data_IF_456781675507
#
_entry.id   IF_456781675507
#
_cell.length_a   1.000
_cell.length_b   1.000
_cell.length_c   1.000
_cell.angle_alpha   90.00
_cell.angle_beta   90.00
_cell.angle_gamma   90.00
#
_symmetry.space_group_name_H-M   'P 1'
#
loop_
_entity.id
_entity.type
_entity.pdbx_description
1 polymer ?
#
# COMPACT_ATOMS: atom_id res chain seq x y z
N UNK A 1 -20.61 -1.83 -40.10
CA UNK A 1 -19.22 -0.94 -39.36
C UNK A 1 -18.31 -1.93 -39.07
N UNK A 2 -17.11 -2.06 -39.68
CA UNK A 2 -16.52 -3.51 -39.07
C UNK A 2 -15.66 -2.62 -37.89
N UNK A 3 -15.78 -3.70 -37.01
CA UNK A 3 -14.79 -3.77 -35.48
C UNK A 3 -13.47 -3.90 -36.31
N UNK A 4 -12.49 -3.39 -36.92
CA UNK A 4 -11.23 -3.91 -37.15
C UNK A 4 -10.02 -4.07 -36.19
N UNK A 5 -10.13 -4.95 -35.50
CA UNK A 5 -9.30 -4.96 -34.26
C UNK A 5 -7.74 -4.68 -35.00
N UNK A 6 -7.30 -3.63 -34.01
CA UNK A 6 -6.09 -2.62 -34.04
C UNK A 6 -5.19 -4.17 -33.26
N UNK A 7 -4.43 -5.51 -33.82
CA UNK A 7 -3.91 -5.73 -33.54
C UNK A 7 -2.30 -5.21 -33.80
N UNK A 8 -1.54 -4.98 -32.26
CA UNK A 8 0.00 -3.84 -32.32
C UNK A 8 1.17 -4.61 -32.87
N UNK A 9 0.29 -6.28 -33.15
CA UNK A 9 1.81 -7.03 -34.27
C UNK A 9 1.55 -7.17 -35.33
N UNK A 10 0.33 -6.36 -36.02
CA UNK A 10 0.31 -6.14 -37.49
C UNK A 10 1.24 -4.90 -38.27
N UNK A 11 1.61 -3.97 -37.50
CA UNK A 11 2.31 -2.92 -37.67
C UNK A 11 3.65 -3.19 -37.15
N UNK A 12 5.08 -2.31 -37.94
CA UNK A 12 5.59 -2.60 -37.62
C UNK A 12 6.54 -2.04 -36.32
N UNK A 13 7.37 -2.53 -36.06
CA UNK A 13 7.63 -2.49 -34.42
C UNK A 13 7.78 -0.94 -34.17
N UNK A 14 8.84 -0.29 -35.21
CA UNK A 14 9.21 0.94 -35.08
C UNK A 14 7.70 1.80 -35.56
N UNK A 15 6.87 1.51 -35.84
CA UNK A 15 5.63 2.06 -36.23
C UNK A 15 4.49 1.96 -35.14
N UNK A 16 4.70 1.24 -34.22
CA UNK A 16 4.39 0.96 -32.27
C UNK A 16 4.49 1.64 -31.79
N UNK A 17 6.08 1.70 -31.81
CA UNK A 17 7.04 2.51 -31.38
C UNK A 17 6.67 4.17 -31.04
N UNK A 18 6.69 4.42 -32.67
CA UNK A 18 6.20 6.19 -32.85
C UNK A 18 4.94 6.18 -32.60
N UNK A 19 4.05 5.24 -32.65
CA UNK A 19 2.59 5.72 -32.30
C UNK A 19 2.36 5.80 -30.63
N UNK A 20 3.33 5.00 -29.68
CA UNK A 20 3.29 5.00 -28.40
C UNK A 20 3.82 6.27 -28.06
N UNK A 21 5.20 6.55 -28.58
CA UNK A 21 6.15 8.13 -28.32
C UNK A 21 4.86 9.18 -28.51
N UNK A 22 3.65 8.98 -29.46
CA UNK A 22 2.86 10.16 -29.50
C UNK A 22 2.68 10.81 -29.01
N UNK A 23 2.13 10.50 -27.81
CA UNK A 23 1.90 11.17 -26.28
C UNK A 23 2.78 10.91 -24.89
N UNK A 24 4.08 10.99 -25.21
CA UNK A 24 5.01 10.95 -24.20
C UNK A 24 4.98 11.55 -23.06
N UNK A 25 4.35 12.48 -22.99
CA UNK A 25 4.21 13.25 -21.56
C UNK A 25 2.86 12.35 -21.07
N UNK A 26 1.58 11.47 -21.84
CA UNK A 26 1.05 10.66 -21.22
C UNK A 26 1.31 9.57 -20.80
N UNK A 27 2.14 8.40 -21.61
CA UNK A 27 3.18 7.88 -21.14
C UNK A 27 3.71 7.96 -19.66
N UNK A 28 4.57 8.98 -19.78
CA UNK A 28 5.53 8.92 -18.56
C UNK A 28 4.40 9.01 -17.49
N UNK A 29 3.69 9.95 -17.40
CA UNK A 29 2.52 10.14 -16.09
C UNK A 29 1.92 8.80 -15.57
N UNK A 30 1.51 8.37 -17.21
CA UNK A 30 1.06 6.63 -16.40
C UNK A 30 1.61 5.81 -15.52
N UNK A 31 3.59 5.82 -16.35
CA UNK A 31 4.54 4.61 -15.66
C UNK A 31 5.24 5.55 -14.55
N UNK A 32 4.64 6.84 -14.32
CA UNK A 32 5.12 7.01 -12.83
C UNK A 32 4.15 7.18 -11.55
N UNK A 33 2.79 6.88 -12.16
CA UNK A 33 1.71 7.19 -10.97
C UNK A 33 2.28 5.97 -10.12
N UNK A 34 2.16 6.42 -8.63
CA UNK A 34 2.68 5.42 -7.53
C UNK A 34 1.11 4.30 -7.14
N UNK A 35 1.02 3.02 -7.96
CA UNK A 35 -0.35 2.46 -7.53
C UNK A 35 0.04 1.47 -6.49
N UNK A 36 1.24 1.23 -6.00
CA UNK A 36 1.75 0.57 -4.76
C UNK A 36 0.97 1.05 -3.31
N UNK A 37 0.51 -0.08 -2.64
CA UNK A 37 0.40 0.32 -0.98
C UNK A 37 1.21 0.75 0.14
N UNK A 38 2.49 -0.07 -0.34
CA UNK A 38 3.48 -0.02 0.15
C UNK A 38 4.66 1.43 0.47
N UNK A 39 5.29 1.14 1.59
CA UNK A 39 5.98 2.58 1.77
C UNK A 39 7.53 2.54 1.01
N UNK A 40 7.95 3.42 0.45
CA UNK A 40 9.04 3.43 -0.69
C UNK A 40 10.23 3.50 0.46
N UNK A 41 11.21 2.90 1.04
CA UNK A 41 12.18 3.17 1.84
C UNK A 41 12.86 4.03 0.86
N UNK A 42 13.55 5.23 2.09
CA UNK A 42 14.52 6.19 1.86
C UNK A 42 13.37 7.68 1.48
N UNK A 43 12.25 7.73 1.65
CA UNK A 43 11.12 8.79 1.23
C UNK A 43 10.75 9.22 2.34
N UNK A 44 10.71 10.08 2.79
CA UNK A 44 10.31 11.17 4.18
C UNK A 44 9.27 10.58 4.67
N UNK A 45 8.81 10.13 5.64
CA UNK A 45 7.54 9.57 6.14
C UNK A 45 6.82 10.60 6.05
N UNK A 46 5.57 10.62 5.18
CA UNK A 46 4.47 11.63 5.12
C UNK A 46 4.45 12.25 6.36
N UNK A 47 4.11 13.50 7.20
CA UNK A 47 3.81 13.96 8.35
C UNK A 47 2.38 12.92 8.12
N UNK A 48 1.67 11.85 9.74
CA UNK A 48 0.44 11.45 9.87
C UNK A 48 -0.13 13.23 9.76
N UNK A 49 -1.25 12.35 8.44
CA UNK A 49 -2.47 13.24 8.55
C UNK A 49 -3.18 13.54 9.43
N UNK A 50 -3.82 14.17 10.14
CA UNK A 50 -4.33 14.24 11.43
C UNK A 50 -5.81 13.06 11.47
N UNK A 51 -5.10 11.86 11.93
CA UNK A 51 -6.12 10.76 11.77
C UNK A 51 -6.75 11.23 13.06
N UNK A 52 -7.97 11.95 12.85
CA UNK A 52 -9.22 12.33 13.74
C UNK A 52 -9.01 11.22 15.03
N UNK A 53 -8.79 11.42 15.84
CA UNK A 53 -9.14 10.54 17.49
C UNK A 53 -10.77 10.26 17.30
N UNK A 54 -10.25 9.00 17.06
CA UNK A 54 -12.01 8.21 16.66
C UNK A 54 -12.02 7.71 18.65
N UNK A 55 -12.77 8.77 18.42
CA UNK A 55 -13.75 8.60 20.32
C UNK A 55 -14.49 7.13 20.14
N UNK A 56 -14.50 6.63 21.20
CA UNK A 56 -14.78 4.76 21.44
C UNK A 56 -16.40 5.50 21.22
N UNK A 57 -17.29 4.87 20.49
CA UNK A 57 -18.30 4.15 20.21
C UNK A 57 -19.23 4.24 18.88
N UNK A 58 -18.34 5.27 17.53
CA UNK A 58 -19.17 5.59 16.27
C UNK A 58 -18.57 4.40 15.32
N UNK A 59 -19.54 4.05 14.65
CA UNK A 59 -19.22 2.97 13.57
C UNK A 59 -17.98 3.20 12.74
N UNK A 60 -17.39 2.27 12.59
CA UNK A 60 -15.75 2.28 11.25
C UNK A 60 -16.16 2.49 10.04
N UNK A 61 -16.62 4.11 9.35
CA UNK A 61 -16.64 4.37 8.15
C UNK A 61 -15.12 4.45 7.76
N UNK A 62 -15.10 3.18 6.71
CA UNK A 62 -13.36 3.27 5.89
C UNK A 62 -13.21 4.70 5.55
N UNK A 63 -12.01 5.42 5.45
CA UNK A 63 -11.70 6.71 5.22
C UNK A 63 -12.07 6.79 3.33
N UNK A 64 -12.98 7.40 3.12
CA UNK A 64 -13.35 7.35 1.80
C UNK A 64 -12.00 8.34 0.84
N UNK A 65 -10.89 7.59 0.80
CA UNK A 65 -9.80 7.69 -0.41
C UNK A 65 -10.93 7.93 -1.61
N UNK A 66 -10.79 9.33 -2.06
CA UNK A 66 -11.35 9.71 -3.66
C UNK A 66 -10.51 8.47 -4.18
N UNK A 67 -12.05 7.81 -5.39
CA UNK A 67 -11.24 6.85 -5.96
C UNK A 67 -9.76 6.91 -7.03
N UNK A 68 -9.82 8.17 -6.89
CA UNK A 68 -8.64 8.84 -8.05
C UNK A 68 -7.40 9.40 -7.26
N UNK A 69 -7.14 9.38 -5.78
CA UNK A 69 -6.21 9.89 -5.31
C UNK A 69 -5.21 9.48 -5.57
N UNK A 70 -4.72 8.41 -6.48
CA UNK A 70 -3.30 7.77 -7.28
C UNK A 70 -3.05 8.33 -7.68
N UNK A 71 -4.20 8.77 -8.47
CA UNK A 71 -3.74 9.83 -10.14
C UNK A 71 -2.80 10.72 -9.78
N UNK A 72 -2.45 11.15 -8.87
CA UNK A 72 -1.73 12.47 -8.10
C UNK A 72 -0.79 12.20 -7.73
N UNK A 73 -0.48 10.82 -7.12
CA UNK A 73 0.80 10.46 -6.59
C UNK A 73 1.91 10.51 -7.73
N UNK A 74 2.45 10.82 -8.12
CA UNK A 74 3.33 11.12 -9.45
C UNK A 74 4.84 10.94 -8.84
N UNK A 75 5.68 9.92 -9.07
CA UNK A 75 7.30 9.62 -8.74
C UNK A 75 7.67 9.50 -10.08
N UNK A 76 8.82 10.15 -10.15
CA UNK A 76 9.71 10.27 -11.32
C UNK A 76 10.82 9.33 -11.06
N UNK A 77 10.90 8.46 -10.40
CA UNK A 77 11.91 7.52 -9.61
C UNK A 77 11.41 6.07 -9.81
N UNK A 78 9.70 6.39 -10.36
CA UNK A 78 8.62 4.66 -10.32
C UNK A 78 8.63 5.29 -11.83
N UNK A 79 9.24 3.54 -12.18
CA UNK A 79 8.42 3.22 -13.53
C UNK A 79 7.38 1.34 -13.76
N UNK A 80 6.32 1.76 -13.07
CA UNK A 80 5.30 1.16 -13.64
C UNK A 80 4.53 0.68 -14.72
N UNK A 81 4.87 -0.70 -15.30
CA UNK A 81 4.21 -1.29 -16.95
C UNK A 81 3.18 -2.22 -16.58
N UNK A 82 2.61 -2.01 -15.34
CA UNK A 82 1.11 -2.88 -15.01
C UNK A 82 0.58 -2.72 -16.87
N UNK A 83 0.05 -1.89 -17.42
CA UNK A 83 -0.59 -1.45 -18.17
C UNK A 83 -0.39 -1.87 -19.48
N UNK A 84 0.99 -1.99 -19.70
CA UNK A 84 1.64 -2.35 -20.89
C UNK A 84 2.10 -3.92 -20.71
N UNK A 85 2.18 -4.99 -19.78
CA UNK A 85 1.94 -5.70 -19.38
C UNK A 85 0.63 -6.69 -19.20
N UNK A 86 -0.30 -5.85 -19.10
CA UNK A 86 -1.78 -6.31 -19.03
C UNK A 86 -2.16 -6.13 -20.43
N UNK A 87 -1.90 -5.13 -21.42
CA UNK A 87 -1.95 -4.98 -22.53
C UNK A 87 -1.26 -6.29 -23.95
N UNK A 88 -0.08 -6.61 -23.36
CA UNK A 88 0.38 -7.74 -23.92
C UNK A 88 0.01 -9.24 -23.58
N UNK A 89 -0.48 -9.12 -22.43
CA UNK A 89 -1.39 -10.52 -21.66
C UNK A 89 -2.57 -10.51 -22.25
N UNK A 90 -3.13 -9.64 -22.59
CA UNK A 90 -4.46 -9.71 -23.59
C UNK A 90 -4.20 -10.16 -25.40
N UNK A 91 -3.13 -9.57 -25.49
CA UNK A 91 -2.82 -9.61 -27.19
C UNK A 91 -2.61 -11.52 -27.42
N UNK A 92 -1.41 -11.48 -25.89
CA UNK A 92 -1.35 -13.16 -26.01
C UNK A 92 -2.23 -14.22 -25.54
N UNK A 93 -3.31 -13.87 -24.81
CA UNK A 93 -4.45 -14.94 -24.57
C UNK A 93 -5.30 -14.69 -25.97
N UNK A 94 -5.84 -13.33 -26.62
CA UNK A 94 -6.21 -13.10 -28.25
C UNK A 94 -5.71 -14.23 -28.93
N UNK A 95 -4.16 -14.43 -29.29
CA UNK A 95 -3.67 -15.25 -29.78
C UNK A 95 -3.99 -16.50 -29.84
N UNK A 96 -3.99 -16.89 -28.54
CA UNK A 96 -3.73 -18.37 -28.76
C UNK A 96 -5.55 -18.82 -28.44
N UNK A 97 -6.17 -17.95 -28.76
CA UNK A 97 -7.84 -18.06 -28.62
C UNK A 97 -8.37 -18.03 -29.94
N UNK A 98 -8.06 -17.31 -30.69
CA UNK A 98 -8.52 -17.07 -31.95
C UNK A 98 -8.04 -18.72 -32.99
N UNK A 99 -6.89 -18.78 -32.76
CA UNK A 99 -6.62 -20.18 -33.46
C UNK A 99 -7.61 -21.55 -33.03
N UNK A 100 -8.27 -21.00 -31.79
CA UNK A 100 -9.68 -21.96 -31.82
C UNK A 100 -10.55 -21.83 -32.76
N UNK A 101 -11.41 -22.59 -33.64
CA UNK A 101 -12.51 -22.52 -34.03
C UNK A 101 -13.81 -21.56 -33.42
N UNK A 102 -14.21 -20.35 -34.04
CA UNK A 102 -15.10 -19.91 -33.50
C UNK A 102 -16.31 -20.33 -33.31
N UNK A 103 -16.77 -21.37 -34.13
CA UNK A 103 -18.27 -21.48 -33.53
C UNK A 103 -18.02 -22.59 -31.74
N UNK A 104 -16.79 -22.71 -31.38
CA UNK A 104 -16.93 -23.75 -29.85
C UNK A 104 -17.14 -22.75 -28.90
N UNK A 105 -18.29 -22.08 -28.45
CA UNK A 105 -19.12 -21.16 -27.83
C UNK A 105 -18.49 -21.65 -26.60
N UNK A 106 -18.54 -22.50 -26.31
CA UNK A 106 -18.14 -23.79 -24.96
C UNK A 106 -16.77 -23.18 -24.34
N UNK A 107 -15.48 -23.50 -25.28
CA UNK A 107 -14.30 -23.06 -25.00
C UNK A 107 -14.04 -21.92 -24.84
N UNK A 108 -14.82 -20.74 -25.31
CA UNK A 108 -14.32 -19.52 -25.00
C UNK A 108 -15.49 -19.64 -23.54
N UNK A 109 -16.90 -19.72 -23.26
CA UNK A 109 -17.23 -19.75 -21.79
C UNK A 109 -15.94 -20.55 -20.88
N UNK A 110 -15.70 -21.45 -20.74
CA UNK A 110 -14.61 -21.80 -20.21
C UNK A 110 -13.00 -20.95 -20.10
N UNK A 111 -13.03 -20.07 -21.09
CA UNK A 111 -12.15 -19.40 -20.63
C UNK A 111 -11.71 -18.28 -20.23
N UNK A 112 -13.56 -17.22 -20.33
CA UNK A 112 -14.08 -16.28 -19.53
C UNK A 112 -13.62 -16.43 -17.98
N UNK A 113 -14.01 -17.53 -17.79
CA UNK A 113 -14.17 -18.33 -16.39
C UNK A 113 -13.01 -18.47 -15.94
N UNK A 114 -11.57 -19.13 -16.55
CA UNK A 114 -10.25 -18.93 -16.08
C UNK A 114 -10.03 -17.95 -15.70
N UNK A 115 -10.18 -16.46 -16.89
CA UNK A 115 -9.61 -15.15 -16.48
C UNK A 115 -10.06 -14.49 -15.27
N UNK A 116 -11.61 -14.81 -15.32
CA UNK A 116 -12.31 -14.56 -14.10
C UNK A 116 -11.32 -15.07 -12.88
N UNK A 117 -11.26 -16.11 -13.07
CA UNK A 117 -10.58 -17.15 -12.11
C UNK A 117 -8.86 -16.68 -11.66
N UNK A 118 -8.72 -15.87 -12.38
CA UNK A 118 -7.24 -15.27 -12.71
C UNK A 118 -7.45 -13.99 -11.47
N UNK A 119 -8.16 -13.17 -12.24
CA UNK A 119 -8.60 -11.61 -11.54
C UNK A 119 -9.00 -11.96 -9.50
N UNK A 120 -9.79 -13.04 -9.95
CA UNK A 120 -9.55 -13.19 -8.56
C UNK A 120 -8.63 -13.50 -7.60
N UNK A 121 -7.83 -14.09 -8.13
CA UNK A 121 -6.03 -14.23 -7.66
C UNK A 121 -5.61 -12.76 -7.31
N UNK A 122 -5.61 -11.46 -7.51
CA UNK A 122 -5.46 -10.68 -7.50
C UNK A 122 -5.72 -10.38 -6.48
N UNK A 123 -4.85 -10.76 -4.73
CA UNK A 123 -5.17 -11.19 -4.35
C UNK A 123 -5.69 -9.86 -2.83
N UNK A 124 -6.44 -10.21 -2.31
CA UNK A 124 -6.91 -8.94 -1.56
C UNK A 124 -6.02 -8.69 -0.57
N UNK A 125 -5.67 -7.55 -0.28
CA UNK A 125 -4.53 -6.87 0.74
C UNK A 125 -4.93 -7.30 2.10
N UNK A 126 -4.91 -8.86 2.84
CA UNK A 126 -5.04 -9.36 4.27
C UNK A 126 -3.78 -9.08 5.04
N UNK A 127 -3.77 -8.17 5.73
CA UNK A 127 -3.20 -8.15 6.73
C UNK A 127 -2.45 -9.19 7.18
N UNK A 128 -1.54 -9.49 6.54
CA UNK A 128 -1.32 -10.77 7.16
C UNK A 128 -0.13 -10.79 8.44
N UNK A 129 0.43 -9.93 9.10
CA UNK A 129 0.64 -9.11 10.22
C UNK A 129 -0.31 -9.80 11.59
N UNK A 130 -1.55 -9.19 11.11
CA UNK A 130 -2.79 -9.51 12.03
C UNK A 130 -2.99 -10.91 12.14
N UNK A 131 -2.31 -12.43 11.83
CA UNK A 131 -2.45 -13.71 11.84
C UNK A 131 -1.32 -13.92 13.08
N UNK A 132 -1.43 -14.61 13.91
CA UNK A 132 -0.88 -15.25 14.91
C UNK A 132 -0.31 -14.46 15.73
N UNK A 133 -0.81 -13.01 16.40
CA UNK A 133 -0.53 -12.43 17.49
C UNK A 133 0.58 -11.67 16.63
N UNK A 134 0.88 -11.86 15.28
CA UNK A 134 2.43 -11.01 15.49
C UNK A 134 1.97 -9.44 15.51
N UNK A 135 0.98 -8.98 15.23
CA UNK A 135 0.42 -7.64 15.39
C UNK A 135 -0.33 -7.44 17.43
N UNK A 136 0.25 -6.63 17.54
CA UNK A 136 -0.02 -5.88 19.21
C UNK A 136 -1.56 -5.49 18.98
N UNK A 137 -2.62 -5.85 19.61
CA UNK A 137 -4.12 -5.48 20.07
C UNK A 137 -4.30 -4.81 21.55
N UNK A 138 -4.44 -3.84 21.28
CA UNK A 138 -5.07 -2.97 22.67
C UNK A 138 -6.59 -3.56 23.17
N UNK A 139 -6.77 -4.73 23.30
CA UNK A 139 -7.92 -5.13 23.63
C UNK A 139 -8.07 -5.57 25.06
N UNK A 140 -8.89 -5.40 26.16
CA UNK A 140 -9.00 -5.46 27.78
C UNK A 140 -9.33 -6.75 27.37
N UNK A 141 -8.83 -7.62 28.10
CA UNK A 141 -8.95 -9.04 28.78
C UNK A 141 -9.79 -9.19 29.89
N UNK A 142 -11.19 -9.46 30.08
CA UNK A 142 -12.09 -9.55 31.35
C UNK A 142 -11.02 -10.19 32.39
N UNK A 143 -10.59 -11.58 32.42
CA UNK A 143 -9.96 -12.07 32.72
C UNK A 143 -8.64 -11.88 33.44
N UNK A 144 -8.18 -11.09 33.09
CA UNK A 144 -6.60 -10.50 33.06
C UNK A 144 -6.81 -9.23 34.00
N UNK A 145 -8.43 -8.57 34.53
CA UNK A 145 -8.67 -7.36 34.78
C UNK A 145 -8.46 -7.64 36.24
N UNK A 146 -7.26 -6.98 36.75
CA UNK A 146 -7.67 -6.76 37.97
C UNK A 146 -6.92 -7.91 38.80
N UNK A 147 -5.72 -8.80 37.72
CA UNK A 147 -5.14 -9.84 38.15
C UNK A 147 -4.19 -10.17 39.43
N UNK A 148 -3.60 -8.92 39.99
CA UNK A 148 -2.58 -8.43 40.91
C UNK A 148 -3.11 -7.17 41.18
N UNK A 149 -2.87 -6.71 42.62
CA UNK A 149 -2.75 -5.39 43.14
C UNK A 149 -1.15 -4.87 42.51
N UNK A 150 -1.13 -3.72 42.48
CA UNK A 150 0.75 -3.14 42.32
C UNK A 150 1.91 -3.45 43.61
N UNK A 151 2.85 -3.75 43.54
CA UNK A 151 3.65 -4.11 44.43
C UNK A 151 4.71 -3.44 44.43
N UNK A 152 5.15 -2.66 45.55
CA UNK A 152 6.52 -1.66 45.09
C UNK A 152 7.39 -2.66 45.91
N UNK A 153 8.48 -3.11 45.01
CA UNK A 153 9.49 -3.20 45.87
C UNK A 153 10.52 -2.68 45.41
N UNK A 154 10.49 -1.57 45.38
CA UNK A 154 11.49 -0.34 44.99
C UNK A 154 12.42 -0.03 45.83
N UNK A 155 13.37 0.14 46.74
CA UNK A 155 14.57 -0.14 47.66
C UNK A 155 14.85 1.41 47.59
N UNK A 156 14.91 2.37 46.22
CA UNK A 156 15.58 3.46 45.97
C UNK A 156 14.58 4.67 46.03
N UNK A 157 14.55 5.52 46.32
CA UNK A 157 13.54 6.56 46.31
C UNK A 157 13.44 7.13 45.33
N UNK A 158 12.58 8.02 44.48
CA UNK A 158 12.26 8.34 43.01
C UNK A 158 13.53 9.45 42.56
N UNK A 159 13.63 10.41 43.63
CA UNK A 159 14.82 11.51 43.39
C UNK A 159 16.05 11.17 42.77
N UNK A 160 16.45 9.82 43.61
CA UNK A 160 18.08 9.11 43.65
C UNK A 160 18.18 8.51 42.07
N UNK A 161 16.39 7.93 41.86
CA UNK A 161 16.18 7.07 40.60
C UNK A 161 16.62 8.05 39.08
N UNK A 162 15.70 9.05 39.66
CA UNK A 162 15.73 10.21 38.73
C UNK A 162 17.42 10.95 38.01
N UNK A 163 17.88 10.95 39.21
CA UNK A 163 19.01 11.47 39.24
C UNK A 163 20.09 10.44 38.37
N UNK A 164 20.08 9.45 38.76
CA UNK A 164 20.88 8.29 38.00
C UNK A 164 20.52 8.17 36.79
N UNK A 165 19.18 8.40 36.29
CA UNK A 165 19.04 8.27 35.26
C UNK A 165 19.60 9.99 34.27
N UNK A 166 19.42 10.43 34.38
CA UNK A 166 20.45 12.06 34.43
C UNK A 166 21.30 11.82 33.90
N UNK A 167 22.04 11.34 34.86
CA UNK A 167 23.75 11.32 34.70
C UNK A 167 23.90 10.31 33.72
N UNK A 168 23.13 8.99 33.61
CA UNK A 168 23.39 7.87 32.65
C UNK A 168 24.49 7.82 31.72
N UNK A 169 24.29 9.10 30.65
CA UNK A 169 24.86 9.10 29.39
C UNK A 169 25.43 10.87 29.16
N UNK A 170 25.70 11.09 30.72
CA UNK A 170 26.86 13.04 30.79
C UNK A 170 25.96 14.23 30.62
N UNK A 171 24.85 13.96 30.32
CA UNK A 171 23.82 15.41 30.97
C UNK A 171 23.79 16.18 31.88
N UNK A 172 24.65 16.55 32.51
CA UNK A 172 24.33 17.66 33.90
C UNK A 172 24.09 18.40 33.44
N UNK A 173 23.14 18.95 32.93
CA UNK A 173 22.66 20.36 33.24
C UNK A 173 22.30 20.73 34.04
N UNK A 174 22.74 21.71 34.86
CA UNK A 174 22.46 22.12 36.18
C UNK A 174 20.88 22.80 35.93
N UNK A 175 19.78 22.75 36.71
CA UNK A 175 18.96 23.54 36.75
C UNK A 175 18.86 25.02 36.85
N UNK A 176 18.70 25.89 35.63
CA UNK A 176 18.98 27.27 35.98
C UNK A 176 18.43 27.89 37.08
N UNK A 177 18.87 28.16 38.34
CA UNK A 177 19.04 28.67 39.14
C UNK A 177 18.69 30.62 39.20
N UNK A 178 17.35 30.66 38.36
CA UNK A 178 17.14 31.93 38.09
C UNK A 178 17.34 32.87 39.61
N UNK A 179 18.64 33.41 39.74
CA UNK A 179 18.57 34.43 40.93
C UNK A 179 17.82 35.74 40.61
N UNK A 180 17.22 35.96 39.91
CA UNK A 180 16.50 37.56 39.78
C UNK A 180 16.17 37.65 41.48
N UNK A 181 16.73 39.04 41.07
CA UNK A 181 16.32 40.02 42.84
C UNK A 181 15.44 40.77 42.43
#
# INVERSE_FOLDING_TARGET
>A
MLLQGFGAFERSILTQIDHILMDKERLLRRTQTKRSVYRILGKPEPAPEPVAESLPGEPEIPPQVPANAHLKDLDEEIFDDDDFYHQLLRELIERKTSSLDPNDQVAMGRQWLAIQKLRSKIRKKVDRKASKGRKLRFHVLSKLLSFMAPIDHTAMNDDARTELYRSLFGQLNPPDIDHGG
#
